data_IF_720809773277
#
_entry.id   IF_720809773277
#
_cell.length_a   1.000
_cell.length_b   1.000
_cell.length_c   1.000
_cell.angle_alpha   90.00
_cell.angle_beta   90.00
_cell.angle_gamma   90.00
#
_symmetry.space_group_name_H-M   'P 1'
#
loop_
_entity.id
_entity.type
_entity.pdbx_description
1 polymer ?
#
# COMPACT_ATOMS: atom_id res chain seq x y z
N UNK A 1 11.05 -30.34 -26.19
CA UNK A 1 10.75 -29.05 -26.65
C UNK A 1 11.35 -27.90 -25.76
N UNK A 2 12.30 -27.55 -26.22
CA UNK A 2 13.06 -26.66 -25.49
C UNK A 2 12.43 -24.92 -25.17
N UNK A 3 11.48 -24.81 -23.91
CA UNK A 3 10.66 -23.68 -23.51
C UNK A 3 11.74 -22.48 -23.32
N UNK A 4 11.50 -21.82 -24.38
CA UNK A 4 13.00 -20.40 -23.86
C UNK A 4 12.40 -19.77 -22.99
N UNK A 5 13.04 -19.01 -22.26
CA UNK A 5 12.92 -18.27 -20.97
C UNK A 5 12.35 -16.77 -21.18
N UNK A 6 12.63 -16.73 -22.21
CA UNK A 6 11.85 -15.37 -22.68
C UNK A 6 10.62 -15.48 -23.73
N UNK A 7 9.08 -15.51 -23.93
CA UNK A 7 8.46 -15.58 -24.51
C UNK A 7 9.33 -14.21 -25.88
N UNK A 8 8.91 -14.63 -27.22
CA UNK A 8 9.30 -13.80 -28.42
C UNK A 8 8.76 -12.34 -27.86
N UNK A 9 9.10 -11.50 -27.05
CA UNK A 9 8.84 -10.25 -26.68
C UNK A 9 8.52 -9.61 -28.05
N UNK A 10 7.07 -9.31 -28.16
CA UNK A 10 6.29 -8.05 -28.94
C UNK A 10 6.08 -6.88 -28.13
N UNK A 11 6.30 -6.03 -28.33
CA UNK A 11 6.39 -4.70 -27.95
C UNK A 11 4.77 -4.43 -28.11
N UNK A 12 3.93 -4.88 -28.64
CA UNK A 12 2.72 -5.08 -29.43
C UNK A 12 1.84 -5.36 -28.12
N UNK A 13 2.11 -6.11 -27.18
CA UNK A 13 1.06 -6.88 -26.08
C UNK A 13 1.59 -5.78 -25.02
N UNK A 14 2.77 -4.75 -24.95
CA UNK A 14 2.96 -3.97 -23.51
C UNK A 14 1.18 -2.80 -23.53
N UNK A 15 0.84 -2.66 -23.02
CA UNK A 15 -0.08 -1.89 -22.12
C UNK A 15 0.19 -0.34 -22.18
N UNK A 16 0.42 0.02 -23.32
CA UNK A 16 0.72 1.64 -23.02
C UNK A 16 0.18 2.52 -22.54
N UNK A 17 -1.33 2.39 -22.66
CA UNK A 17 -2.51 3.04 -21.72
C UNK A 17 -2.00 3.28 -19.92
N UNK A 18 -1.81 1.69 -19.77
CA UNK A 18 -1.48 1.78 -18.25
C UNK A 18 0.00 2.35 -18.08
N UNK A 19 1.24 1.95 -18.44
CA UNK A 19 2.10 2.96 -18.93
C UNK A 19 2.10 4.18 -18.80
N UNK A 20 1.60 5.07 -20.16
CA UNK A 20 0.62 6.16 -19.57
C UNK A 20 0.42 7.22 -18.59
N UNK A 21 -0.43 6.39 -17.99
CA UNK A 21 -1.27 6.75 -16.93
C UNK A 21 -0.57 6.42 -15.91
N UNK A 22 0.30 5.61 -15.29
CA UNK A 22 1.69 5.14 -14.36
C UNK A 22 2.12 6.81 -14.33
N UNK A 23 3.01 7.03 -15.83
CA UNK A 23 3.93 8.00 -15.79
C UNK A 23 3.32 9.42 -15.92
N UNK A 24 2.22 9.60 -15.82
CA UNK A 24 1.60 10.53 -15.70
C UNK A 24 1.46 11.03 -13.72
N UNK A 25 1.19 9.28 -13.27
CA UNK A 25 1.00 9.96 -11.80
C UNK A 25 1.99 10.25 -11.06
N UNK A 26 3.23 9.67 -11.55
CA UNK A 26 4.52 9.77 -11.07
C UNK A 26 4.85 11.21 -11.53
N UNK A 27 4.28 11.73 -13.03
CA UNK A 27 5.64 13.12 -13.39
C UNK A 27 4.58 14.11 -12.36
N UNK A 28 3.35 13.95 -11.96
CA UNK A 28 2.72 14.72 -10.82
C UNK A 28 3.31 14.28 -9.79
N UNK A 29 3.67 13.39 -9.16
CA UNK A 29 4.39 13.13 -7.99
C UNK A 29 5.76 13.65 -7.74
N UNK A 30 6.79 13.73 -8.70
CA UNK A 30 7.93 14.16 -9.14
C UNK A 30 7.70 15.60 -9.06
N UNK A 31 6.57 16.21 -9.54
CA UNK A 31 6.84 17.85 -9.54
C UNK A 31 6.11 18.27 -7.98
N UNK A 32 5.10 17.39 -7.31
CA UNK A 32 4.88 17.90 -6.02
C UNK A 32 5.88 17.56 -4.69
N UNK A 33 6.97 16.38 -4.97
CA UNK A 33 8.12 16.09 -4.34
C UNK A 33 8.91 17.02 -4.10
N UNK A 34 9.49 17.80 -5.64
CA UNK A 34 10.35 18.81 -5.95
C UNK A 34 9.61 20.29 -5.59
N UNK A 35 8.32 20.42 -5.10
CA UNK A 35 8.15 21.62 -4.51
C UNK A 35 8.53 21.45 -2.48
N UNK A 36 7.81 20.10 -1.98
CA UNK A 36 8.15 19.54 -0.68
C UNK A 36 9.50 20.00 -0.61
N UNK A 37 10.37 19.21 -1.39
CA UNK A 37 11.81 19.06 -0.96
C UNK A 37 11.81 18.72 -2.31
N UNK A 38 13.18 19.49 -2.77
CA UNK A 38 14.26 20.13 -3.68
C UNK A 38 14.71 18.81 -3.97
N UNK A 39 15.96 18.16 -2.82
CA UNK A 39 17.36 17.34 -2.74
C UNK A 39 16.44 16.14 -3.09
N UNK A 40 15.03 15.57 -3.07
CA UNK A 40 14.54 14.28 -3.74
C UNK A 40 13.64 14.18 -4.80
N UNK A 41 13.66 14.94 -5.26
CA UNK A 41 13.31 15.20 -6.65
C UNK A 41 13.89 14.56 -7.68
N UNK A 42 15.06 14.38 -7.24
CA UNK A 42 16.22 13.79 -9.00
C UNK A 42 16.17 12.06 -8.09
N UNK A 43 16.32 11.74 -6.85
CA UNK A 43 16.38 10.24 -6.31
C UNK A 43 15.06 9.88 -6.77
N UNK A 44 13.94 10.43 -6.90
CA UNK A 44 12.22 9.96 -7.54
C UNK A 44 12.52 10.08 -8.94
N UNK A 45 12.97 11.04 -9.80
CA UNK A 45 13.18 10.69 -10.96
C UNK A 45 14.03 9.40 -11.29
N UNK A 46 15.01 9.56 -10.25
CA UNK A 46 15.65 7.73 -10.65
C UNK A 46 15.30 6.63 -10.86
N UNK A 47 14.43 6.66 -9.42
CA UNK A 47 13.39 5.44 -8.94
C UNK A 47 12.46 5.24 -10.01
N UNK A 48 11.80 6.46 -10.81
CA UNK A 48 10.71 6.47 -12.06
C UNK A 48 11.57 5.68 -13.12
N UNK A 49 12.49 6.13 -13.23
CA UNK A 49 13.75 5.28 -14.54
C UNK A 49 13.37 3.92 -14.07
N UNK A 50 14.64 3.69 -13.15
CA UNK A 50 14.65 1.83 -12.42
C UNK A 50 13.42 1.44 -12.34
N UNK A 51 11.77 2.20 -12.41
CA UNK A 51 11.05 1.49 -12.48
C UNK A 51 10.24 1.40 -13.64
N UNK A 52 10.37 1.84 -14.21
CA UNK A 52 9.98 1.09 -15.60
C UNK A 52 10.78 0.58 -16.36
N UNK A 53 12.02 0.16 -15.87
CA UNK A 53 13.44 -0.24 -16.85
C UNK A 53 13.05 -1.95 -16.27
N UNK A 54 12.23 -1.84 -14.80
CA UNK A 54 12.54 -3.17 -14.13
C UNK A 54 10.92 -3.64 -14.75
N UNK A 55 9.57 -2.81 -14.58
CA UNK A 55 8.41 -3.31 -15.39
C UNK A 55 8.72 -3.93 -16.90
N UNK A 56 9.32 -3.01 -17.84
CA UNK A 56 9.80 -3.59 -19.08
C UNK A 56 10.22 -5.27 -19.12
N UNK A 57 11.18 -5.01 -18.13
CA UNK A 57 11.65 -6.43 -17.99
C UNK A 57 10.90 -7.60 -17.42
N UNK A 58 9.74 -7.07 -16.24
CA UNK A 58 9.13 -8.18 -16.21
C UNK A 58 8.36 -8.94 -16.96
N UNK A 59 7.67 -7.50 -18.10
CA UNK A 59 6.64 -8.03 -18.98
C UNK A 59 6.88 -9.15 -20.05
N UNK A 60 8.35 -8.77 -20.44
CA UNK A 60 9.11 -9.71 -21.11
C UNK A 60 9.80 -11.44 -20.18
N UNK A 61 9.47 -11.46 -19.07
CA UNK A 61 8.74 -12.83 -18.92
C UNK A 61 8.26 -13.89 -18.58
N UNK A 62 7.91 -14.70 -19.01
CA UNK A 62 6.97 -15.59 -18.63
C UNK A 62 6.36 -15.97 -17.19
N UNK A 63 5.22 -15.69 -17.30
CA UNK A 63 4.60 -15.46 -15.43
C UNK A 63 4.53 -16.68 -15.26
N UNK A 64 4.15 -17.63 -15.71
CA UNK A 64 3.62 -19.19 -16.14
C UNK A 64 4.71 -19.76 -15.33
N UNK A 65 6.09 -19.47 -15.87
CA UNK A 65 7.06 -19.80 -15.18
C UNK A 65 7.60 -19.29 -13.65
N UNK A 66 7.31 -17.79 -13.89
CA UNK A 66 7.66 -17.66 -12.20
C UNK A 66 6.83 -17.77 -11.53
N UNK A 67 5.74 -17.89 -11.32
CA UNK A 67 4.25 -18.50 -10.49
C UNK A 67 4.56 -20.15 -10.14
N UNK A 68 5.55 -21.20 -11.50
CA UNK A 68 6.09 -22.21 -10.77
C UNK A 68 6.05 -22.24 -9.20
N UNK A 69 7.08 -21.35 -9.22
CA UNK A 69 8.37 -21.62 -7.95
C UNK A 69 7.55 -21.03 -6.65
N UNK A 70 5.76 -20.64 -6.57
CA UNK A 70 5.11 -20.59 -5.74
C UNK A 70 5.48 -20.86 -4.39
N UNK A 71 5.72 -21.78 -3.92
CA UNK A 71 6.39 -22.03 -2.22
C UNK A 71 7.59 -21.26 -1.88
N UNK A 72 8.36 -21.06 -3.25
CA UNK A 72 9.67 -20.39 -2.71
C UNK A 72 9.31 -19.07 -2.58
N UNK A 73 8.52 -18.23 -2.71
CA UNK A 73 8.16 -17.04 -2.67
C UNK A 73 7.72 -17.05 -1.06
N UNK A 74 6.21 -17.84 -0.65
CA UNK A 74 6.06 -18.33 0.12
C UNK A 74 7.21 -17.85 1.59
N UNK A 75 8.35 -19.00 1.34
CA UNK A 75 9.22 -19.35 2.00
C UNK A 75 9.93 -17.88 2.05
N UNK A 76 10.27 -17.03 0.86
CA UNK A 76 10.88 -16.15 0.66
C UNK A 76 10.48 -14.74 1.76
N UNK A 77 8.78 -14.52 1.29
CA UNK A 77 8.25 -13.94 1.99
C UNK A 77 8.43 -14.28 3.64
N UNK A 78 8.47 -15.37 3.98
CA UNK A 78 8.16 -15.29 5.15
C UNK A 78 9.82 -14.89 6.32
N UNK A 79 10.99 -15.50 5.24
CA UNK A 79 12.28 -15.24 5.51
C UNK A 79 12.49 -13.83 5.79
N UNK A 80 12.36 -12.87 4.59
CA UNK A 80 12.48 -11.16 4.17
C UNK A 80 11.68 -10.77 5.90
N UNK A 81 10.53 -11.09 6.50
CA UNK A 81 9.78 -10.40 7.29
C UNK A 81 10.38 -11.13 8.37
N UNK A 82 11.07 -12.01 8.62
CA UNK A 82 12.10 -12.93 9.80
C UNK A 82 13.02 -11.87 10.18
N UNK A 83 13.78 -11.78 9.00
CA UNK A 83 14.90 -10.48 9.39
C UNK A 83 15.42 -9.11 10.15
N UNK A 84 13.93 -8.98 9.92
CA UNK A 84 13.73 -7.66 10.51
C UNK A 84 14.16 -8.17 11.95
N UNK A 85 13.73 -9.04 12.45
CA UNK A 85 14.42 -9.82 14.38
C UNK A 85 15.47 -10.00 14.60
N UNK A 86 16.41 -9.84 13.48
CA UNK A 86 17.86 -9.94 13.06
C UNK A 86 18.81 -8.61 13.16
N UNK A 87 19.91 -8.63 13.59
CA UNK A 87 20.56 -7.49 13.68
C UNK A 87 21.14 -6.42 12.86
N UNK A 88 20.16 -6.85 11.52
CA UNK A 88 20.07 -5.95 10.25
C UNK A 88 18.75 -5.12 10.45
N UNK A 89 17.91 -5.76 11.66
CA UNK A 89 16.89 -4.46 11.61
C UNK A 89 17.08 -3.42 11.66
N UNK A 90 16.46 -2.19 11.65
CA UNK A 90 17.11 -1.01 11.90
C UNK A 90 15.44 -0.08 12.76
N UNK A 91 15.42 0.21 13.84
CA UNK A 91 14.28 0.79 14.88
C UNK A 91 14.38 2.12 14.21
N UNK A 92 12.80 2.68 14.06
CA UNK A 92 12.47 4.06 13.73
C UNK A 92 11.50 4.01 14.09
N UNK A 93 11.70 5.60 15.32
CA UNK A 93 10.03 5.64 15.85
C UNK A 93 9.45 4.49 16.94
N UNK A 94 10.26 3.72 17.36
CA UNK A 94 9.96 2.37 18.56
C UNK A 94 9.54 1.47 17.66
N UNK A 95 9.50 1.32 16.16
CA UNK A 95 8.84 -0.08 15.39
C UNK A 95 10.59 -0.33 14.70
N UNK A 96 10.77 -1.73 14.76
CA UNK A 96 11.70 -2.63 14.29
C UNK A 96 11.24 -2.66 13.07
N UNK A 97 11.07 -1.66 11.51
CA UNK A 97 10.26 -2.07 10.11
C UNK A 97 11.16 -1.99 8.77
N UNK A 98 12.61 -2.17 9.16
CA UNK A 98 13.29 -1.67 8.18
C UNK A 98 14.71 -2.72 8.23
N UNK A 99 15.19 -2.84 7.10
CA UNK A 99 16.59 -3.81 7.17
C UNK A 99 17.49 -2.53 6.68
N UNK A 100 18.69 -2.93 7.07
CA UNK A 100 19.92 -1.89 6.20
C UNK A 100 21.01 -2.72 5.83
N UNK A 101 20.98 -2.79 4.13
CA UNK A 101 21.61 -3.70 3.44
C UNK A 101 22.58 -2.57 2.34
N UNK A 102 23.66 -1.65 2.84
CA UNK A 102 23.71 -0.80 2.08
C UNK A 102 22.79 0.32 1.41
N UNK A 103 21.41 0.00 1.70
CA UNK A 103 20.34 1.02 1.18
C UNK A 103 19.13 0.29 2.40
N UNK A 104 18.42 1.31 2.54
CA UNK A 104 17.67 0.84 4.16
C UNK A 104 16.09 0.07 2.75
N UNK A 105 15.70 -0.85 2.99
CA UNK A 105 14.78 -1.85 2.56
C UNK A 105 13.55 -1.76 3.96
N UNK A 106 12.33 -2.16 3.48
CA UNK A 106 11.50 -2.41 4.04
C UNK A 106 10.36 -3.57 3.85
N UNK A 107 11.40 -5.35 4.06
CA UNK A 107 10.61 -6.27 3.69
C UNK A 107 9.82 -6.50 3.70
N UNK A 108 8.21 -5.85 4.37
CA UNK A 108 6.84 -6.24 3.97
C UNK A 108 6.29 -5.50 2.89
N UNK A 109 7.36 -4.65 2.17
CA UNK A 109 6.58 -4.26 0.78
C UNK A 109 6.87 -5.52 -0.13
N UNK A 110 8.28 -5.99 0.07
CA UNK A 110 8.57 -7.39 -1.07
C UNK A 110 7.69 -8.27 -1.06
N UNK A 111 7.24 -8.57 0.23
CA UNK A 111 6.69 -9.68 0.87
C UNK A 111 4.79 -9.74 0.34
N UNK A 112 4.64 -8.49 0.30
CA UNK A 112 3.25 -8.45 -0.07
C UNK A 112 3.46 -8.75 -1.20
N UNK A 113 4.19 -8.76 -2.20
CA UNK A 113 4.54 -8.94 -3.74
C UNK A 113 3.94 -10.51 -4.26
N UNK A 114 5.33 -10.64 -3.22
CA UNK A 114 5.73 -12.50 -3.01
C UNK A 114 4.24 -13.45 -2.67
N UNK A 115 4.15 -12.75 -1.63
CA UNK A 115 2.45 -13.10 -0.90
C UNK A 115 1.05 -13.31 -2.06
N UNK A 116 1.35 -12.24 -2.74
CA UNK A 116 0.10 -12.31 -4.05
C UNK A 116 0.81 -13.47 -4.71
N UNK A 117 1.55 -13.40 -5.50
CA UNK A 117 2.20 -14.36 -6.54
C UNK A 117 1.85 -15.94 -5.78
N UNK A 118 2.59 -15.67 -4.48
CA UNK A 118 1.93 -17.52 -4.08
C UNK A 118 0.47 -17.65 -4.05
N UNK A 119 -0.32 -16.95 -3.30
CA UNK A 119 -1.72 -17.30 -3.22
C UNK A 119 -2.54 -17.49 -4.30
N UNK A 120 -2.23 -16.41 -5.64
CA UNK A 120 -2.71 -16.60 -7.07
C UNK A 120 -2.39 -18.15 -7.34
N UNK A 121 -1.26 -18.39 -6.97
CA UNK A 121 -0.94 -19.89 -7.69
C UNK A 121 -1.49 -21.08 -7.07
N UNK A 122 -1.18 -20.92 -5.50
CA UNK A 122 -1.68 -21.65 -4.37
C UNK A 122 -3.60 -21.80 -4.81
N UNK A 123 -4.23 -20.90 -4.75
CA UNK A 123 -5.48 -20.99 -5.44
C UNK A 123 -6.06 -21.91 -6.48
N UNK A 124 -5.14 -21.23 -7.49
CA UNK A 124 -5.29 -21.65 -9.03
C UNK A 124 -4.96 -23.48 -9.16
N UNK A 125 -3.78 -23.68 -8.15
CA UNK A 125 -3.97 -25.73 -7.90
C UNK A 125 -4.37 -26.31 -7.26
N UNK A 126 -4.98 -25.65 -6.26
CA UNK A 126 -6.25 -26.65 -5.53
C UNK A 126 -7.44 -26.29 -5.45
N UNK A 127 -7.80 -25.41 -5.60
CA UNK A 127 -9.25 -24.87 -5.67
C UNK A 127 -10.32 -26.11 -6.47
N UNK A 128 -9.82 -26.30 -7.38
CA UNK A 128 -10.55 -27.08 -7.82
C UNK A 128 -10.04 -28.68 -7.42
N UNK A 129 -9.53 -29.13 -6.85
CA UNK A 129 -8.74 -30.80 -6.64
C UNK A 129 -9.06 -30.68 -4.83
N UNK A 130 -10.00 -30.06 -3.78
CA UNK A 130 -10.73 -29.91 -2.81
C UNK A 130 -11.17 -29.16 -2.39
N UNK A 131 -12.66 -29.85 -1.38
CA UNK A 131 -13.61 -28.82 -0.93
C UNK A 131 -13.53 -27.70 -0.74
N UNK A 132 -14.34 -26.81 -0.77
CA UNK A 132 -14.08 -25.69 -0.53
C UNK A 132 -13.50 -25.16 0.71
N UNK A 133 -14.46 -25.45 1.70
CA UNK A 133 -13.88 -24.93 3.23
C UNK A 133 -12.31 -25.78 3.35
N UNK A 134 -11.99 -26.62 3.20
CA UNK A 134 -10.60 -27.15 3.01
C UNK A 134 -9.69 -25.98 2.50
N UNK A 135 -10.14 -26.14 1.22
CA UNK A 135 -8.37 -24.99 0.20
C UNK A 135 -8.42 -23.46 1.12
N UNK A 136 -10.07 -22.67 1.48
CA UNK A 136 -10.15 -21.97 2.16
C UNK A 136 -9.48 -21.67 3.86
N UNK A 137 -9.96 -23.10 4.34
CA UNK A 137 -9.05 -22.85 5.80
C UNK A 137 -7.13 -23.09 5.43
N UNK A 138 -6.73 -23.96 4.51
CA UNK A 138 -5.08 -23.73 4.51
C UNK A 138 -5.34 -22.64 3.92
N UNK A 139 -5.40 -21.91 3.13
CA UNK A 139 -5.37 -20.53 2.89
C UNK A 139 -5.45 -19.33 3.91
N UNK A 140 -6.50 -19.28 4.97
CA UNK A 140 -6.30 -18.78 5.85
C UNK A 140 -5.33 -19.10 7.29
N UNK A 141 -5.04 -20.68 7.32
CA UNK A 141 -3.72 -21.08 8.44
C UNK A 141 -2.34 -20.29 7.33
N UNK A 142 -2.35 -20.35 6.25
CA UNK A 142 -1.24 -19.67 5.57
C UNK A 142 -0.98 -18.50 5.93
N UNK A 143 -1.82 -17.43 6.03
CA UNK A 143 -1.95 -16.27 6.10
C UNK A 143 -1.09 -16.07 7.73
N UNK A 144 -1.60 -16.98 8.88
CA UNK A 144 -1.20 -16.76 9.72
C UNK A 144 0.19 -16.33 9.91
N UNK A 145 1.14 -17.00 9.76
CA UNK A 145 2.60 -16.98 10.03
C UNK A 145 3.14 -15.17 9.43
N UNK A 146 2.53 -14.71 8.39
CA UNK A 146 2.65 -13.49 7.65
C UNK A 146 2.99 -12.53 8.52
N UNK A 147 1.25 -12.73 8.60
CA UNK A 147 0.68 -11.52 9.39
C UNK A 147 0.79 -11.51 10.95
N UNK A 148 1.61 -12.75 11.39
CA UNK A 148 2.05 -12.59 12.85
C UNK A 148 3.34 -11.97 13.09
N UNK A 149 4.39 -12.08 11.96
CA UNK A 149 5.49 -11.42 12.00
C UNK A 149 5.58 -10.12 11.98
N UNK A 150 4.23 -9.38 11.24
CA UNK A 150 4.69 -8.37 10.64
C UNK A 150 3.35 -7.20 11.83
N UNK A 151 2.29 -8.15 12.62
CA UNK A 151 2.13 -7.55 13.82
C UNK A 151 3.38 -7.71 14.94
N UNK A 152 3.86 -8.77 14.87
CA UNK A 152 5.14 -8.43 15.62
C UNK A 152 6.35 -7.36 15.63
N UNK A 153 6.14 -6.67 14.49
CA UNK A 153 7.17 -5.08 14.12
C UNK A 153 6.50 -4.28 14.65
N UNK A 154 5.78 -4.40 15.33
CA UNK A 154 4.55 -3.35 15.68
C UNK A 154 3.87 -2.16 14.28
N UNK A 155 3.65 -3.31 13.18
CA UNK A 155 3.30 -2.66 11.91
C UNK A 155 1.41 -3.31 11.91
N UNK A 156 0.70 -2.21 12.68
CA UNK A 156 -0.42 -2.61 12.26
C UNK A 156 -1.21 -2.21 11.25
N UNK A 157 -0.77 -1.42 10.01
CA UNK A 157 -1.61 -0.53 8.92
C UNK A 157 -0.63 -1.78 8.05
N UNK A 158 0.61 -2.02 7.74
CA UNK A 158 0.38 -3.22 6.76
C UNK A 158 -0.29 -4.88 7.12
N UNK A 159 -0.16 -4.98 8.83
CA UNK A 159 -1.53 -6.44 8.78
C UNK A 159 -2.39 -6.17 8.04
N UNK A 160 -2.73 -5.03 8.53
CA UNK A 160 -4.83 -4.61 7.89
C UNK A 160 -4.63 -4.84 6.83
N UNK A 161 -3.06 -4.14 6.00
CA UNK A 161 -3.44 -4.07 4.28
C UNK A 161 -3.50 -5.58 3.71
N UNK A 162 -2.21 -6.41 4.52
CA UNK A 162 -1.60 -7.66 3.86
C UNK A 162 -2.98 -8.94 4.27
N UNK A 163 -3.77 -8.33 5.52
CA UNK A 163 -4.88 -8.63 5.79
C UNK A 163 -6.28 -9.00 4.74
N UNK A 164 -6.69 -8.05 4.43
CA UNK A 164 -7.62 -7.23 3.15
C UNK A 164 -6.99 -7.23 2.04
N UNK A 165 -5.85 -8.01 1.57
CA UNK A 165 -5.56 -8.81 0.52
C UNK A 165 -5.59 -9.82 0.18
N UNK A 166 -5.02 -10.28 1.13
CA UNK A 166 -5.26 -11.93 1.25
C UNK A 166 -6.89 -12.34 1.00
N UNK A 167 -7.53 -11.59 1.85
CA UNK A 167 -8.95 -11.90 2.11
C UNK A 167 -9.94 -11.31 0.35
N UNK A 168 -9.14 -10.08 -0.10
CA UNK A 168 -10.09 -9.85 -1.73
C UNK A 168 -9.26 -10.51 -2.99
N UNK A 169 -8.04 -11.48 -2.89
CA UNK A 169 -7.85 -12.54 -3.57
C UNK A 169 -8.45 -13.89 -3.10
N UNK A 170 -8.60 -14.18 -1.87
CA UNK A 170 -10.00 -15.42 -1.79
C UNK A 170 -11.51 -14.46 -2.00
N UNK A 171 -11.44 -13.93 -2.10
CA UNK A 171 -12.53 -13.26 -2.90
C UNK A 171 -13.05 -13.06 -3.82
N UNK A 172 -12.02 -12.91 -4.99
CA UNK A 172 -12.24 -12.70 -6.52
C UNK A 172 -11.58 -14.64 -7.03
N UNK A 173 -11.30 -15.08 -6.01
CA UNK A 173 -11.36 -16.51 -6.47
C UNK A 173 -12.50 -17.65 -6.01
N UNK A 174 -13.69 -16.74 -5.93
CA UNK A 174 -14.69 -17.52 -5.64
C UNK A 174 -15.29 -17.79 -4.37
N UNK A 175 -14.95 -17.35 -3.14
CA UNK A 175 -15.84 -17.10 -2.43
C UNK A 175 -17.00 -16.54 -2.41
N UNK A 176 -18.62 -17.38 -1.75
CA UNK A 176 -19.72 -17.20 -1.71
C UNK A 176 -20.06 -16.03 -1.42
N UNK A 177 -21.45 -14.88 -1.66
CA UNK A 177 -21.52 -13.79 -1.09
C UNK A 177 -21.77 -13.99 0.30
N UNK A 178 -22.38 -14.92 0.66
CA UNK A 178 -23.45 -15.10 1.96
C UNK A 178 -22.16 -15.03 2.80
N UNK A 179 -21.27 -15.80 2.66
CA UNK A 179 -20.26 -15.86 3.15
C UNK A 179 -19.18 -14.75 4.11
N UNK A 180 -19.40 -14.00 2.87
CA UNK A 180 -18.62 -12.57 2.80
C UNK A 180 -19.32 -11.72 3.68
N UNK A 181 -21.18 -11.43 3.65
CA UNK A 181 -21.94 -10.90 4.19
C UNK A 181 -22.07 -11.31 5.80
N UNK A 182 -21.75 -12.70 5.90
CA UNK A 182 -21.49 -13.38 6.85
C UNK A 182 -20.63 -12.96 8.17
N UNK A 183 -19.52 -12.89 7.46
CA UNK A 183 -18.02 -12.74 8.11
C UNK A 183 -18.47 -10.62 8.27
N UNK A 184 -19.04 -10.16 7.21
CA UNK A 184 -18.98 -8.50 7.42
C UNK A 184 -20.05 -8.23 8.74
N UNK A 185 -21.29 -8.93 9.02
CA UNK A 185 -22.37 -9.26 9.83
C UNK A 185 -21.37 -9.13 11.14
N UNK A 186 -20.66 -9.93 11.57
CA UNK A 186 -19.99 -10.25 12.59
C UNK A 186 -19.12 -9.57 13.24
N UNK A 187 -17.90 -9.30 11.91
CA UNK A 187 -16.81 -7.96 11.89
C UNK A 187 -17.25 -6.50 12.19
N UNK A 188 -17.67 -6.65 11.05
CA UNK A 188 -18.30 -4.59 11.43
C UNK A 188 -19.07 -4.50 13.17
N UNK A 189 -19.94 -4.96 13.55
CA UNK A 189 -20.49 -5.22 14.63
C UNK A 189 -19.21 -5.23 15.85
N UNK A 190 -18.63 -6.26 15.80
CA UNK A 190 -17.09 -6.70 16.42
C UNK A 190 -16.47 -5.16 16.62
N UNK A 191 -16.26 -4.44 15.48
CA UNK A 191 -15.10 -3.23 15.47
C UNK A 191 -15.83 -2.39 16.66
N UNK A 192 -17.27 -1.78 15.96
CA UNK A 192 -17.69 -1.21 16.55
C UNK A 192 -17.87 -1.34 17.95
N UNK A 193 -17.81 -2.07 18.93
CA UNK A 193 -18.19 -2.39 20.09
C UNK A 193 -16.48 -2.68 20.43
N UNK A 194 -15.54 -3.00 19.78
CA UNK A 194 -13.96 -3.05 20.07
C UNK A 194 -13.53 -1.54 20.08
N UNK A 195 -14.11 -0.69 19.39
CA UNK A 195 -13.72 0.67 19.24
C UNK A 195 -14.39 1.54 20.58
N UNK A 196 -15.68 1.15 20.16
CA UNK A 196 -16.20 1.84 21.82
C UNK A 196 -15.66 1.21 23.50
N UNK A 197 -14.94 -0.08 23.09
CA UNK A 197 -14.45 -0.30 24.30
C UNK A 197 -12.91 0.25 24.66
N UNK A 198 -12.09 0.57 23.39
CA UNK A 198 -10.97 1.12 23.77
C UNK A 198 -11.15 2.90 24.06
N UNK A 199 -12.21 3.38 23.42
CA UNK A 199 -12.54 4.85 23.87
C UNK A 199 -12.89 5.02 25.76
N UNK A 200 -13.44 4.00 26.23
CA UNK A 200 -13.44 4.12 27.79
C UNK A 200 -12.60 5.12 28.07
N UNK A 201 -12.66 6.02 29.38
CA UNK A 201 -11.80 6.03 30.35
C UNK A 201 -11.36 4.77 31.16
N UNK A 202 -9.78 4.62 31.06
CA UNK A 202 -9.04 3.48 31.73
C UNK A 202 -8.93 2.02 31.02
N UNK A 203 -9.46 1.92 30.00
CA UNK A 203 -9.45 0.84 29.03
C UNK A 203 -7.35 0.66 28.71
N UNK A 204 -7.41 -0.75 29.42
CA UNK A 204 -6.24 -1.38 29.01
C UNK A 204 -5.72 -2.30 27.97
N UNK A 205 -7.28 -2.25 27.00
CA UNK A 205 -6.92 -2.78 25.73
C UNK A 205 -5.81 -2.88 24.93
N UNK A 206 -5.73 -1.33 24.65
CA UNK A 206 -4.43 -0.98 23.83
C UNK A 206 -3.11 0.15 24.81
N UNK A 207 -1.75 0.04 24.22
CA UNK A 207 -1.21 1.06 24.57
C UNK A 207 -1.69 2.44 24.53
N UNK A 208 -1.30 3.09 25.32
CA UNK A 208 -1.62 4.72 25.32
C UNK A 208 -1.84 5.21 24.52
N UNK A 209 -0.32 5.08 23.25
CA UNK A 209 0.09 5.67 22.29
C UNK A 209 -1.00 4.86 21.33
N UNK A 210 -1.12 4.07 20.81
CA UNK A 210 -2.58 3.07 19.94
C UNK A 210 -3.72 3.97 20.33
N UNK A 211 -3.81 3.80 21.53
CA UNK A 211 -5.57 4.27 22.02
C UNK A 211 -5.58 6.05 21.93
N UNK A 212 -4.43 6.18 22.12
CA UNK A 212 -4.18 7.95 22.13
C UNK A 212 -4.65 8.31 20.33
N UNK A 213 -4.41 7.65 19.04
CA UNK A 213 -4.11 7.44 17.34
C UNK A 213 -5.64 7.20 17.53
N UNK A 214 -6.21 6.08 18.18
CA UNK A 214 -7.52 6.15 17.93
C UNK A 214 -8.70 7.56 18.27
N UNK A 215 -8.16 8.04 19.45
CA UNK A 215 -9.30 8.84 19.89
C UNK A 215 -9.00 10.39 19.13
N UNK A 216 -7.23 10.13 18.62
CA UNK A 216 -7.43 11.47 17.39
C UNK A 216 -8.29 11.49 16.28
N UNK A 217 -8.65 10.13 15.90
CA UNK A 217 -8.89 9.94 14.42
C UNK A 217 -10.40 10.61 14.84
N UNK A 218 -11.04 10.00 16.22
CA UNK A 218 -12.41 10.16 16.07
C UNK A 218 -12.33 11.42 16.50
N UNK A 219 -11.92 12.32 17.50
CA UNK A 219 -12.05 13.59 17.99
C UNK A 219 -10.68 13.88 17.77
N UNK A 220 -10.62 14.77 16.35
CA UNK A 220 -9.22 15.33 15.87
C UNK A 220 -8.89 16.67 16.31
N UNK A 221 -10.31 17.28 16.98
CA UNK A 221 -10.51 18.67 17.44
C UNK A 221 -9.54 18.93 18.72
N UNK A 222 -10.33 17.81 20.01
CA UNK A 222 -9.36 17.80 21.49
C UNK A 222 -7.76 17.18 21.23
N UNK A 223 -7.29 16.75 19.89
CA UNK A 223 -6.19 16.08 19.84
C UNK A 223 -5.01 17.34 18.52
N UNK A 224 -6.16 18.04 18.59
CA UNK A 224 -5.43 18.98 17.08
C UNK A 224 -3.97 19.97 17.32
N UNK A 225 -3.71 19.80 18.93
CA UNK A 225 -2.30 20.32 18.85
C UNK A 225 -1.31 19.32 19.41
N UNK A 226 -1.77 17.96 19.35
CA UNK A 226 -0.97 17.08 19.56
C UNK A 226 -0.96 15.76 18.53
N UNK A 227 -0.96 14.87 18.96
CA UNK A 227 -1.25 13.62 17.78
C UNK A 227 -1.98 13.57 16.29
N UNK A 228 -2.95 15.18 16.43
CA UNK A 228 -3.77 15.03 15.49
C UNK A 228 -3.26 16.38 14.07
N UNK A 229 -2.13 16.83 15.35
CA UNK A 229 -1.82 18.03 15.05
C UNK A 229 -1.54 18.19 12.85
N UNK A 230 -0.77 17.17 12.68
CA UNK A 230 0.14 16.83 10.80
C UNK A 230 -1.29 16.87 10.66
N UNK A 231 -2.19 16.16 10.61
CA UNK A 231 -4.00 15.96 10.18
C UNK A 231 -4.65 16.91 9.76
N UNK A 232 -4.56 17.83 10.81
CA UNK A 232 -5.45 18.94 11.00
C UNK A 232 -4.67 20.27 10.03
N UNK A 233 -3.59 20.55 10.20
CA UNK A 233 -2.70 21.42 9.55
C UNK A 233 -2.86 20.80 7.56
N UNK A 234 -2.92 19.72 7.79
CA UNK A 234 -2.86 18.73 6.25
C UNK A 234 -4.47 19.10 5.69
N UNK A 235 -5.38 18.93 6.41
CA UNK A 235 -7.03 19.54 5.89
C UNK A 235 -7.05 20.83 5.78
N UNK A 236 -6.14 22.01 6.77
CA UNK A 236 -6.28 23.42 6.17
C UNK A 236 -5.55 23.46 4.94
N UNK A 237 -4.65 22.62 4.74
CA UNK A 237 -3.89 23.46 3.45
C UNK A 237 -4.37 22.88 2.30
N UNK A 238 -4.76 21.52 2.50
CA UNK A 238 -5.81 21.12 1.22
C UNK A 238 -6.91 21.80 1.03
N UNK A 239 -7.51 22.45 1.94
CA UNK A 239 -9.07 23.38 2.34
C UNK A 239 -8.54 24.83 1.39
N UNK A 240 -7.47 25.15 1.90
CA UNK A 240 -6.89 26.77 1.55
C UNK A 240 -6.20 27.07 -0.23
N UNK A 241 -5.95 25.00 -0.97
CA UNK A 241 -6.03 25.44 -1.84
C UNK A 241 -7.03 25.69 -3.15
N UNK A 242 -8.44 25.82 -2.42
CA UNK A 242 -9.39 26.16 -3.12
C UNK A 242 -9.98 25.62 -4.42
N UNK A 243 -10.04 25.88 -5.55
CA UNK A 243 -10.46 25.27 -7.18
C UNK A 243 -9.13 24.97 -7.56
N UNK A 244 -8.18 26.25 -7.94
CA UNK A 244 -7.33 25.99 -9.01
C UNK A 244 -5.31 26.09 -7.94
N UNK A 245 -5.72 26.10 -6.45
CA UNK A 245 -4.21 26.02 -5.76
C UNK A 245 -4.04 27.40 -5.50
N UNK A 246 -2.90 27.07 -4.73
CA UNK A 246 -1.78 28.85 -4.59
C UNK A 246 -0.71 29.00 -5.63
N UNK A 247 -0.77 28.09 -6.63
CA UNK A 247 0.34 27.66 -7.58
C UNK A 247 1.79 26.50 -7.32
N UNK A 248 2.51 25.80 -8.09
CA UNK A 248 3.36 25.34 -8.43
C UNK A 248 4.70 26.18 -7.02
N UNK A 249 5.18 25.60 -6.28
CA UNK A 249 6.57 25.77 -5.27
C UNK A 249 5.72 27.58 -4.92
N UNK A 250 5.25 27.66 -4.54
CA UNK A 250 3.96 29.03 -4.32
C UNK A 250 4.71 29.37 -3.01
N UNK A 251 5.31 30.97 -2.98
CA UNK A 251 6.29 31.91 -1.85
C UNK A 251 5.02 31.92 -0.95
N UNK A 252 3.67 32.16 -1.08
CA UNK A 252 2.99 32.53 -0.40
C UNK A 252 3.20 32.59 1.39
N UNK A 253 2.79 33.76 2.09
CA UNK A 253 3.32 33.72 3.40
C UNK A 253 2.01 32.69 4.10
N UNK A 254 1.16 32.70 3.34
CA UNK A 254 -0.36 32.24 3.92
C UNK A 254 0.10 30.66 3.26
N UNK A 255 0.94 30.27 2.96
CA UNK A 255 1.18 28.63 2.13
C UNK A 255 1.38 27.85 3.66
N UNK A 256 0.11 26.62 4.10
CA UNK A 256 1.01 25.98 5.44
C UNK A 256 1.78 25.09 5.36
N UNK A 257 2.27 24.65 3.81
CA UNK A 257 3.74 24.02 4.12
C UNK A 257 4.69 24.79 3.96
N UNK A 258 4.93 26.34 3.66
CA UNK A 258 6.03 26.80 3.84
C UNK A 258 5.92 27.43 4.77
N UNK A 259 5.60 27.09 5.94
CA UNK A 259 5.19 27.12 7.51
C UNK A 259 5.54 26.10 7.82
N UNK A 260 6.60 25.27 7.75
CA UNK A 260 6.85 24.18 8.71
C UNK A 260 5.91 23.25 9.34
N UNK A 261 4.80 23.52 9.11
CA UNK A 261 3.42 23.02 10.18
C UNK A 261 3.21 21.41 9.40
N UNK A 262 3.45 21.05 8.57
CA UNK A 262 3.54 19.46 7.80
C UNK A 262 4.83 18.72 8.03
N UNK A 263 5.56 17.91 9.11
CA UNK A 263 6.75 17.49 8.92
C UNK A 263 7.59 16.86 7.61
N UNK A 264 6.52 15.75 7.38
CA UNK A 264 6.33 14.65 6.16
C UNK A 264 5.75 14.75 5.44
N UNK A 265 5.82 16.12 4.34
CA UNK A 265 5.19 16.34 3.68
C UNK A 265 5.65 16.09 2.37
N UNK A 266 6.55 15.37 2.13
CA UNK A 266 7.16 15.02 0.86
C UNK A 266 6.88 13.61 0.74
N UNK A 267 7.17 12.62 1.78
CA UNK A 267 6.11 11.68 2.35
C UNK A 267 4.87 11.20 2.02
N UNK A 268 4.63 11.02 3.50
CA UNK A 268 3.08 10.64 4.50
C UNK A 268 1.60 11.55 3.71
N UNK A 269 2.54 13.37 3.82
CA UNK A 269 1.29 13.53 3.57
C UNK A 269 1.71 14.64 1.85
N UNK A 270 2.07 13.90 1.07
CA UNK A 270 2.25 14.70 -0.22
C UNK A 270 1.07 14.86 -1.00
N UNK A 271 -0.18 14.12 -0.48
CA UNK A 271 -1.42 15.17 -0.99
C UNK A 271 -1.63 16.13 -0.70
N UNK A 272 -1.29 16.53 0.49
CA UNK A 272 -1.37 17.78 1.16
C UNK A 272 -0.53 18.57 0.04
N UNK A 273 0.53 18.61 -0.35
CA UNK A 273 1.34 19.64 -1.41
C UNK A 273 0.23 19.65 -2.53
N UNK A 274 -0.22 18.53 -3.11
CA UNK A 274 -1.28 18.81 -4.58
C UNK A 274 -2.18 19.20 -3.88
N UNK A 275 -3.46 19.48 -2.78
CA UNK A 275 -3.96 19.75 -2.48
C UNK A 275 -4.02 21.49 -2.46
N UNK A 276 -2.91 21.95 -1.91
CA UNK A 276 -2.61 23.70 -1.77
C UNK A 276 -1.78 23.60 -2.61
N UNK A 277 -1.05 23.30 -3.77
CA UNK A 277 -0.73 24.17 -4.88
C UNK A 277 -1.45 23.79 -5.78
N UNK A 278 -2.19 22.86 -6.69
CA UNK A 278 -3.25 22.53 -7.41
C UNK A 278 -4.46 22.42 -7.30
N UNK A 279 -4.79 22.36 -5.98
CA UNK A 279 -6.00 22.53 -5.49
C UNK A 279 -6.60 21.34 -5.91
N UNK A 280 -8.31 21.72 -5.86
CA UNK A 280 -9.35 20.48 -6.16
C UNK A 280 -9.17 20.03 -7.67
N UNK A 281 -8.89 20.69 -8.70
CA UNK A 281 -8.76 20.47 -10.03
C UNK A 281 -7.26 19.29 -9.70
N UNK A 282 -6.07 19.44 -9.03
CA UNK A 282 -4.67 19.23 -8.86
C UNK A 282 -5.34 17.43 -8.46
N UNK A 283 -5.72 17.66 -7.03
CA UNK A 283 -6.66 16.78 -6.09
C UNK A 283 -7.20 15.21 -6.86
N UNK A 284 -7.90 16.09 -7.61
CA UNK A 284 -9.48 15.18 -8.80
C UNK A 284 -8.61 14.13 -9.51
N UNK A 285 -7.68 15.02 -10.36
CA UNK A 285 -6.55 14.13 -11.29
C UNK A 285 -5.85 13.25 -10.62
N UNK A 286 -5.38 13.45 -9.83
CA UNK A 286 -4.75 12.33 -9.02
C UNK A 286 -5.43 11.09 -8.20
N UNK A 287 -6.31 12.04 -8.03
CA UNK A 287 -7.91 10.34 -7.49
C UNK A 287 -8.49 9.84 -9.12
N UNK A 288 -8.68 10.79 -10.31
CA UNK A 288 -9.11 9.94 -11.23
C UNK A 288 -8.37 8.78 -12.11
N UNK A 289 -6.22 9.43 -11.88
CA UNK A 289 -5.77 8.93 -12.06
C UNK A 289 -5.38 7.66 -11.67
N UNK A 290 -5.77 7.54 -10.17
CA UNK A 290 -5.46 6.08 -9.23
C UNK A 290 -6.37 5.02 -10.05
N UNK A 291 -7.65 5.70 -9.91
CA UNK A 291 -9.27 5.03 -10.82
C UNK A 291 -8.67 4.29 -11.97
N UNK A 292 -8.27 5.07 -12.82
CA UNK A 292 -8.08 5.08 -14.35
C UNK A 292 -6.83 3.81 -14.22
N UNK A 293 -5.98 3.67 -13.40
CA UNK A 293 -5.10 2.44 -13.03
C UNK A 293 -5.69 1.39 -13.11
N UNK A 294 -6.54 1.86 -11.99
CA UNK A 294 -6.98 0.56 -10.90
C UNK A 294 -8.20 -0.25 -12.17
N UNK A 295 -8.78 0.62 -13.06
CA UNK A 295 -9.37 -0.12 -13.82
C UNK A 295 -9.08 -0.75 -15.17
N UNK A 296 -7.97 0.10 -15.46
CA UNK A 296 -7.22 -0.66 -16.67
C UNK A 296 -6.09 -1.73 -16.37
N UNK A 297 -6.12 -2.11 -14.89
CA UNK A 297 -5.60 -3.33 -14.36
C UNK A 297 -6.33 -4.09 -14.11
N UNK A 298 -7.74 -3.72 -13.74
CA UNK A 298 -9.01 -5.08 -13.89
C UNK A 298 -9.47 -5.58 -15.31
N UNK A 299 -9.39 -4.40 -16.43
CA UNK A 299 -9.61 -4.99 -17.78
C UNK A 299 -8.09 -5.88 -18.42
N UNK A 300 -7.19 -5.76 -17.70
CA UNK A 300 -5.81 -6.47 -18.26
C UNK A 300 -6.13 -8.09 -17.82
N UNK A 301 -6.45 -7.74 -16.21
CA UNK A 301 -6.75 -9.38 -15.57
C UNK A 301 -8.16 -9.88 -16.04
N UNK A 302 -9.33 -9.63 -16.28
CA UNK A 302 -10.12 -10.26 -16.82
C UNK A 302 -9.90 -10.83 -18.39
N UNK A 303 -8.40 -10.12 -19.17
CA UNK A 303 -8.63 -10.75 -20.70
C UNK A 303 -7.41 -11.72 -20.16
N UNK A 304 -6.96 -11.70 -19.32
CA UNK A 304 -5.71 -13.06 -18.88
C UNK A 304 -7.18 -14.45 -19.06
N UNK A 305 -6.13 -15.35 -19.19
CA UNK A 305 -6.87 -16.48 -19.40
C UNK A 305 -6.96 -17.98 -18.43
N UNK A 306 -6.18 -16.78 -16.87
CA UNK A 306 -6.07 -17.87 -16.01
C UNK A 306 -6.18 -17.21 -14.52
#
# INVERSE_FOLDING_TARGET
MRHRLFQTFSLKHLDFILLALVAALNGIGIAAIGSAEHDLQGKQMEGLILGFVVAIFLSALDYHRVIRFSWLYYAAAIFLLALVFTPLGVSRDEATRWIRIGIQIQPSEFAKILLILFYAKFIMTYKGRMKKYVWISLCLMLAVPPLLLIYEQPDLSTTIMVFILIAMILFVSGLSYRLVAGILVITVPSVIVFINMVTQEGSTLLNEYQRGRILAWLHPEDYASTLAYQTMNSIMAIGSGQLMGKGYNTNEISSVLNSGFISESQTDFIFTVIGEEFGFIGSSTVVILLMLIAIRCYFIARAAKD
#
